data_IF_767867608762
#
_entry.id   IF_767867608762
#
_cell.length_a   1.000
_cell.length_b   1.000
_cell.length_c   1.000
_cell.angle_alpha   90.00
_cell.angle_beta   90.00
_cell.angle_gamma   90.00
#
_symmetry.space_group_name_H-M   'P 1'
#
loop_
_entity.id
_entity.type
_entity.pdbx_description
1 polymer ?
#
# COMPACT_ATOMS: atom_id res chain seq x y z
N UNK A 1 3.55 -13.28 -8.32
CA UNK A 1 3.38 -12.08 -8.47
C UNK A 1 1.80 -11.61 -7.59
N UNK A 2 0.90 -12.64 -6.69
CA UNK A 2 0.09 -12.19 -5.83
C UNK A 2 1.12 -12.07 -4.54
N UNK A 3 1.36 -12.97 -4.49
CA UNK A 3 2.62 -13.11 -2.99
C UNK A 3 3.50 -11.77 -2.92
N UNK A 4 4.50 -11.91 -4.07
CA UNK A 4 5.38 -11.02 -3.94
C UNK A 4 4.74 -9.61 -3.89
N UNK A 5 3.66 -9.22 -4.13
CA UNK A 5 3.18 -7.94 -3.77
C UNK A 5 2.74 -7.54 -2.57
N UNK A 6 2.41 -9.38 -2.16
CA UNK A 6 2.09 -9.16 -0.12
C UNK A 6 3.54 -8.96 0.08
N UNK A 7 4.49 -9.58 0.28
CA UNK A 7 5.86 -9.29 0.47
C UNK A 7 6.42 -8.19 0.86
N UNK A 8 6.42 -7.65 -0.48
CA UNK A 8 6.30 -6.03 -0.54
C UNK A 8 6.05 -4.96 0.22
N UNK A 9 4.45 -5.33 0.30
CA UNK A 9 3.57 -4.33 1.35
C UNK A 9 3.92 -4.68 3.00
N UNK A 10 4.34 -6.00 2.67
CA UNK A 10 4.92 -6.80 4.44
C UNK A 10 6.19 -5.53 4.92
N UNK A 11 6.98 -5.41 3.64
CA UNK A 11 7.92 -5.16 3.97
C UNK A 11 8.20 -3.48 4.16
N UNK A 12 6.95 -2.76 3.70
CA UNK A 12 6.86 -1.25 4.18
C UNK A 12 7.27 -0.22 4.66
N UNK A 13 8.12 -0.04 5.38
CA UNK A 13 8.77 0.99 6.44
C UNK A 13 7.67 1.95 6.68
N UNK A 14 6.15 1.39 7.02
CA UNK A 14 5.37 2.65 7.13
C UNK A 14 5.40 3.21 8.83
N UNK A 15 5.24 4.16 9.18
CA UNK A 15 5.29 4.79 10.52
C UNK A 15 3.64 4.40 10.74
N UNK A 16 2.86 3.67 10.33
CA UNK A 16 1.36 3.69 10.53
C UNK A 16 0.66 2.10 10.08
N UNK A 17 -0.31 1.43 10.25
CA UNK A 17 -0.72 0.44 9.30
C UNK A 17 -0.59 0.52 8.45
N UNK A 18 -0.08 -0.57 7.28
CA UNK A 18 -0.04 -0.69 5.69
C UNK A 18 -1.28 -0.28 5.56
N UNK A 19 -2.49 -0.62 6.32
CA UNK A 19 -4.02 -1.02 5.60
C UNK A 19 -4.48 0.80 5.69
N UNK A 20 -3.41 1.28 6.81
CA UNK A 20 -4.26 2.67 6.66
C UNK A 20 -3.99 3.53 5.43
N UNK A 21 -2.47 3.31 5.13
CA UNK A 21 -1.83 3.51 3.98
C UNK A 21 -2.56 3.44 2.24
N UNK A 22 -2.99 2.35 2.41
CA UNK A 22 -3.91 1.80 1.58
C UNK A 22 -5.12 2.64 1.40
N UNK A 23 -5.79 2.94 2.07
CA UNK A 23 -7.08 3.38 2.27
C UNK A 23 -6.67 4.76 2.33
N UNK A 24 -6.04 5.73 2.54
CA UNK A 24 -5.66 6.86 2.18
C UNK A 24 -5.36 7.04 1.04
N UNK A 25 -4.20 6.79 0.19
CA UNK A 25 -4.29 6.27 -1.32
C UNK A 25 -5.12 5.83 -2.44
N UNK A 26 -5.96 4.97 -1.57
CA UNK A 26 -7.00 4.70 -2.34
C UNK A 26 -7.97 6.09 -2.50
N UNK A 27 -8.83 6.65 -1.58
CA UNK A 27 -9.08 7.91 -1.94
C UNK A 27 -8.55 9.05 -2.30
N UNK A 28 -7.63 9.18 -2.00
CA UNK A 28 -6.63 10.38 -2.34
C UNK A 28 -6.42 10.00 -4.47
N UNK A 29 -6.24 8.57 -4.19
CA UNK A 29 -6.27 8.80 -6.21
C UNK A 29 -7.67 8.63 -6.54
N UNK A 30 -8.61 8.54 -6.14
CA UNK A 30 -9.75 8.68 -6.61
C UNK A 30 -10.30 10.05 -6.88
N UNK A 31 -10.03 10.83 -6.21
CA UNK A 31 -10.28 12.33 -6.13
C UNK A 31 -9.18 13.20 -7.78
N UNK A 32 -8.18 12.33 -7.27
CA UNK A 32 -7.27 12.95 -9.06
C UNK A 32 -7.34 11.86 -10.15
N UNK A 33 -7.75 11.15 -10.45
CA UNK A 33 -8.34 10.19 -11.01
C UNK A 33 -8.04 10.47 -12.24
N UNK A 34 -8.40 11.69 -12.60
CA UNK A 34 -8.50 12.14 -14.23
C UNK A 34 -6.70 13.03 -14.05
N UNK A 35 -6.37 13.25 -13.62
CA UNK A 35 -5.31 13.70 -13.44
C UNK A 35 -3.96 12.83 -14.16
N UNK A 36 -3.16 13.05 -15.23
CA UNK A 36 -1.77 12.61 -15.82
C UNK A 36 -1.14 12.06 -14.68
N UNK A 37 -0.46 10.45 -15.37
CA UNK A 37 0.34 9.70 -14.22
C UNK A 37 1.31 10.37 -13.48
N UNK A 38 2.10 11.05 -14.07
CA UNK A 38 3.43 11.07 -13.38
C UNK A 38 2.58 12.76 -12.11
N UNK A 39 2.06 13.64 -12.74
CA UNK A 39 1.79 13.97 -11.83
C UNK A 39 0.39 13.65 -10.53
N UNK A 40 -0.43 12.63 -10.73
CA UNK A 40 -1.21 11.68 -9.74
C UNK A 40 0.52 11.14 -8.81
N UNK A 41 1.64 10.80 -9.40
CA UNK A 41 2.43 9.97 -8.48
C UNK A 41 3.00 11.05 -7.85
N UNK A 42 2.93 12.26 -8.13
CA UNK A 42 4.02 13.37 -7.07
C UNK A 42 2.95 13.81 -6.11
N UNK A 43 1.64 14.10 -6.65
CA UNK A 43 0.42 14.71 -5.46
C UNK A 43 0.33 13.43 -4.54
N UNK A 44 0.39 12.34 -4.93
CA UNK A 44 0.33 10.95 -3.55
C UNK A 44 1.67 10.98 -2.97
N UNK A 45 2.44 10.99 -3.23
CA UNK A 45 3.86 11.34 -2.35
C UNK A 45 4.25 12.35 -1.68
N UNK A 46 3.71 13.13 -1.92
CA UNK A 46 3.45 14.46 -1.59
C UNK A 46 2.59 14.10 -0.19
N UNK A 47 1.41 13.82 -0.37
CA UNK A 47 0.25 13.58 0.68
C UNK A 47 0.64 12.41 1.61
N UNK A 48 1.43 11.60 0.70
CA UNK A 48 1.81 10.56 1.95
C UNK A 48 2.73 11.15 2.99
N UNK A 49 3.69 12.01 2.64
CA UNK A 49 4.92 12.92 3.12
C UNK A 49 4.34 13.52 4.48
N UNK A 50 3.83 14.51 3.72
CA UNK A 50 2.82 15.51 4.67
C UNK A 50 2.03 14.98 5.56
N UNK A 51 1.08 14.15 5.40
CA UNK A 51 0.48 12.57 6.88
C UNK A 51 1.49 12.10 7.72
N UNK A 52 2.74 12.42 7.22
CA UNK A 52 4.22 11.52 7.88
C UNK A 52 4.06 10.24 8.20
N UNK A 53 3.44 9.69 6.71
CA UNK A 53 3.36 8.05 7.12
C UNK A 53 4.53 7.52 6.66
N UNK A 54 5.91 8.15 5.65
CA UNK A 54 7.21 7.88 5.98
C UNK A 54 8.14 8.78 6.13
N UNK A 55 9.09 8.77 7.33
CA UNK A 55 10.18 9.56 6.87
C UNK A 55 10.79 10.37 6.05
N UNK A 56 10.80 9.72 4.90
CA UNK A 56 11.67 10.58 3.69
C UNK A 56 10.63 10.39 2.27
N UNK A 57 10.94 11.61 1.68
CA UNK A 57 9.92 11.26 0.50
C UNK A 57 10.24 10.18 -1.13
N UNK A 58 11.37 9.36 -0.50
CA UNK A 58 12.01 8.05 -1.68
C UNK A 58 10.83 7.16 -1.08
N UNK A 59 10.64 6.93 0.20
CA UNK A 59 9.77 5.80 0.90
C UNK A 59 8.25 6.04 0.23
N UNK A 60 7.94 7.68 0.21
CA UNK A 60 6.66 8.00 -0.47
C UNK A 60 6.39 7.54 -1.52
N UNK A 61 7.50 7.78 -2.77
CA UNK A 61 7.20 7.24 -3.98
C UNK A 61 7.21 5.97 -3.88
N UNK A 62 7.88 5.34 -3.70
CA UNK A 62 8.54 3.97 -3.27
C UNK A 62 6.82 3.17 -3.35
N UNK A 63 6.33 3.55 -2.29
CA UNK A 63 4.47 3.29 -1.53
C UNK A 63 4.16 3.81 -2.56
N UNK A 64 4.10 4.76 -3.25
CA UNK A 64 3.11 5.21 -4.60
C UNK A 64 2.99 4.07 -6.02
N UNK A 65 4.47 3.82 -6.14
CA UNK A 65 4.75 2.81 -7.35
C UNK A 65 4.40 1.71 -6.83
N UNK A 66 4.07 1.39 -5.57
CA UNK A 66 3.79 -0.07 -4.86
C UNK A 66 2.54 -0.22 -5.51
N UNK A 67 1.78 1.09 -4.95
CA UNK A 67 -0.38 1.49 -4.99
C UNK A 67 -0.53 1.44 -6.32
N UNK A 68 0.19 1.78 -7.21
CA UNK A 68 -0.26 1.66 -8.86
C UNK A 68 -0.22 0.27 -9.39
N UNK A 69 1.15 -0.63 -9.20
CA UNK A 69 1.14 -2.08 -9.64
C UNK A 69 0.16 -2.74 -8.61
N UNK A 70 -0.13 -2.00 -7.61
CA UNK A 70 -1.62 -2.99 -6.87
C UNK A 70 -3.32 -3.17 -7.60
N UNK A 71 -3.14 -1.65 -7.53
CA UNK A 71 -4.20 -0.85 -8.43
C UNK A 71 -4.74 -2.11 -9.66
N UNK A 72 -3.30 -2.16 -10.30
CA UNK A 72 -3.57 -2.68 -11.99
C UNK A 72 -3.60 -4.20 -11.61
N UNK A 73 -2.77 -4.44 -10.70
CA UNK A 73 -3.09 -6.04 -10.43
C UNK A 73 -4.21 -6.75 -9.61
N UNK A 74 -4.70 -5.97 -9.22
CA UNK A 74 -6.47 -6.56 -8.37
C UNK A 74 -7.43 -5.66 -8.84
N UNK A 75 -7.27 -4.71 -10.01
CA UNK A 75 -8.13 -4.11 -10.62
C UNK A 75 -9.35 -3.23 -9.85
N UNK A 76 -8.50 -2.39 -8.67
CA UNK A 76 -8.94 -1.27 -7.70
C UNK A 76 -9.54 -0.67 -8.50
N UNK A 77 -10.85 -0.51 -9.34
CA UNK A 77 -11.67 0.76 -9.92
C UNK A 77 -12.58 1.67 -9.04
N UNK A 78 -12.76 0.82 -7.56
CA UNK A 78 -13.58 1.41 -6.33
C UNK A 78 -12.91 2.18 -5.88
N UNK A 79 -12.52 2.99 -4.53
CA UNK A 79 -11.94 2.87 -2.99
C UNK A 79 -12.22 2.36 -2.44
N UNK A 80 -13.17 1.84 -2.51
CA UNK A 80 -13.87 0.65 -0.98
C UNK A 80 -13.23 -0.34 -1.40
N UNK A 81 -13.14 -1.00 -2.50
CA UNK A 81 -12.06 -2.22 -2.92
C UNK A 81 -11.24 -2.52 -2.49
N UNK A 82 -10.37 -1.64 -1.65
CA UNK A 82 -9.23 -1.72 -0.96
C UNK A 82 -9.38 -2.37 0.46
N UNK A 83 -10.73 -2.27 1.13
CA UNK A 83 -10.76 -3.18 2.34
C UNK A 83 -10.29 -4.78 2.19
N UNK A 84 -11.00 -4.68 0.69
CA UNK A 84 -10.99 -6.27 0.40
C UNK A 84 -9.33 -6.69 0.41
N UNK A 85 -8.73 -5.54 0.05
CA UNK A 85 -7.37 -6.01 -0.20
C UNK A 85 -6.31 -6.20 1.14
N UNK A 86 -6.48 -5.01 1.74
CA UNK A 86 -6.28 -5.13 3.30
C UNK A 86 -6.60 -6.35 4.33
N UNK A 87 -7.86 -6.81 3.93
CA UNK A 87 -8.56 -7.85 4.69
C UNK A 87 -7.39 -9.08 3.84
N UNK A 88 -7.65 -9.18 3.03
CA UNK A 88 -6.50 -10.56 2.28
C UNK A 88 -5.15 -10.63 2.76
N UNK A 89 -4.53 -8.90 2.54
CA UNK A 89 -3.04 -9.08 3.12
C UNK A 89 -3.12 -8.95 4.42
N UNK A 90 -3.79 -8.86 5.57
CA UNK A 90 -3.88 -9.31 6.78
C UNK A 90 -4.01 -11.00 7.52
N UNK A 91 -4.87 -11.67 6.63
CA UNK A 91 -5.17 -13.19 6.24
C UNK A 91 -3.46 -13.59 5.92
N UNK A 92 -2.98 -13.06 5.10
CA UNK A 92 -1.33 -13.96 4.28
C UNK A 92 -0.59 -13.72 5.86
N UNK A 93 -0.40 -12.22 6.23
CA UNK A 93 -0.12 -11.97 7.27
C UNK A 93 0.10 -13.21 8.55
N UNK A 94 -1.06 -13.11 9.30
CA UNK A 94 -1.49 -14.22 9.43
C UNK A 94 -1.02 -15.60 9.31
N UNK A 95 -1.32 -15.76 8.15
CA UNK A 95 -0.96 -17.69 7.72
C UNK A 95 0.56 -17.41 7.99
N UNK A 96 1.26 -16.26 7.94
CA UNK A 96 2.62 -16.16 7.56
C UNK A 96 3.09 -16.58 9.14
N UNK A 97 3.08 -15.74 9.82
CA UNK A 97 3.50 -16.11 10.88
C UNK A 97 2.95 -16.96 11.54
N UNK A 98 1.94 -18.12 11.46
CA UNK A 98 1.66 -19.32 12.03
C UNK A 98 2.37 -20.72 11.41
N UNK A 99 2.48 -20.30 10.10
CA UNK A 99 3.52 -21.08 9.59
C UNK A 99 5.36 -20.61 9.83
N UNK A 100 5.63 -20.06 10.18
CA UNK A 100 6.71 -19.67 11.14
C UNK A 100 7.28 -20.08 11.70
N UNK A 101 8.09 -21.60 11.75
CA UNK A 101 8.51 -22.28 13.06
C UNK A 101 9.47 -21.12 14.04
N UNK A 102 8.11 -21.41 15.32
CA UNK A 102 8.69 -20.19 16.30
C UNK A 102 10.54 -20.39 16.66
N UNK A 103 11.35 -19.64 16.68
CA UNK A 103 12.57 -19.73 16.66
C UNK A 103 12.25 -20.01 18.70
N UNK A 104 12.33 -21.06 18.93
CA UNK A 104 12.50 -22.17 19.94
C UNK A 104 14.26 -21.16 20.48
N UNK A 105 13.57 -19.56 21.55
CA UNK A 105 14.74 -19.17 22.38
C UNK A 105 14.62 -19.94 23.50
#
# INVERSE_FOLDING_TARGET
MKEELFEELARVPARVEVGVVLEDLAFLDADISWWPLDMRRHVLADGLYRRRFFDDLDACRAMVDLWIRLKDYFGLSHPDFVRLLIHELKHYCEAKEASSPARVE
#
